data_IF_382479751914
#
_entry.id   IF_382479751914
#
_cell.length_a   1.000
_cell.length_b   1.000
_cell.length_c   1.000
_cell.angle_alpha   90.00
_cell.angle_beta   90.00
_cell.angle_gamma   90.00
#
_symmetry.space_group_name_H-M   'P 1'
#
loop_
_entity.id
_entity.type
_entity.pdbx_description
1 polymer ?
#
# COMPACT_ATOMS: atom_id res chain seq x y z
N UNK A 1 -8.47 12.03 14.92
CA UNK A 1 -7.62 12.13 13.32
C UNK A 1 -6.70 10.63 13.27
N UNK A 2 -7.03 10.13 11.81
CA UNK A 2 -6.08 9.27 11.59
C UNK A 2 -5.58 9.50 10.09
N UNK A 3 -4.08 8.85 10.08
CA UNK A 3 -2.85 8.94 8.92
C UNK A 3 -3.00 7.69 8.70
N UNK A 4 -3.22 7.04 7.78
CA UNK A 4 -3.24 5.58 7.73
C UNK A 4 -2.42 5.58 6.60
N UNK A 5 -1.50 4.34 6.37
CA UNK A 5 -0.67 3.62 5.52
C UNK A 5 -1.13 2.57 4.96
N UNK A 6 -1.62 1.63 4.04
CA UNK A 6 -1.81 0.48 3.37
C UNK A 6 -0.41 0.05 2.67
N UNK A 7 0.47 -0.35 3.20
CA UNK A 7 1.41 -1.19 2.77
C UNK A 7 1.39 -2.27 2.13
N UNK A 8 2.19 -2.78 1.75
CA UNK A 8 2.14 -4.68 1.13
C UNK A 8 2.99 -4.48 -0.37
N UNK A 9 3.44 -5.77 -0.84
CA UNK A 9 3.59 -6.32 -1.72
C UNK A 9 2.76 -5.84 -3.23
N UNK A 10 3.40 -6.29 -4.40
CA UNK A 10 2.79 -5.93 -5.48
C UNK A 10 1.52 -7.16 -5.48
N UNK A 11 0.51 -6.86 -6.23
CA UNK A 11 -0.45 -7.77 -6.19
C UNK A 11 -1.53 -8.07 -4.72
N UNK A 12 -0.95 -7.47 -3.63
CA UNK A 12 -1.66 -7.48 -2.87
C UNK A 12 -3.07 -6.79 -2.09
N UNK A 13 -2.88 -5.92 -3.24
CA UNK A 13 -4.22 -4.92 -3.82
C UNK A 13 -4.62 -3.47 -3.15
N UNK A 14 -3.40 -3.21 -2.56
CA UNK A 14 -3.03 -1.50 -2.39
C UNK A 14 -4.50 -0.64 -3.31
N UNK A 15 -3.74 -0.80 -4.10
CA UNK A 15 -4.69 0.31 -5.65
C UNK A 15 -5.91 -0.26 -5.68
N UNK A 16 -6.41 -1.36 -4.69
CA UNK A 16 -7.95 -1.58 -5.22
C UNK A 16 -8.96 -1.35 -3.84
N UNK A 17 -7.85 -1.12 -2.67
CA UNK A 17 -8.27 -0.96 -1.43
C UNK A 17 -8.58 0.85 -1.76
N UNK A 18 -7.25 1.38 -2.01
CA UNK A 18 -7.24 2.66 -1.88
C UNK A 18 -8.64 3.23 -3.20
N UNK A 19 -8.45 2.89 -4.21
CA UNK A 19 -9.70 3.36 -5.00
C UNK A 19 -11.25 3.38 -4.68
N UNK A 20 -11.46 2.27 -3.55
CA UNK A 20 -12.67 1.70 -2.95
C UNK A 20 -12.95 2.64 -2.01
N UNK A 21 -11.92 3.64 -1.36
CA UNK A 21 -11.94 4.21 0.04
C UNK A 21 -12.34 5.89 -0.55
N UNK A 22 -11.87 6.00 -1.85
CA UNK A 22 -12.37 7.21 -2.31
C UNK A 22 -13.27 7.01 -3.43
N UNK A 23 -13.75 6.07 -3.45
CA UNK A 23 -15.54 5.70 -4.43
C UNK A 23 -16.30 6.25 -2.95
N UNK A 24 -16.04 5.74 -1.39
CA UNK A 24 -16.78 5.81 -0.29
C UNK A 24 -16.73 7.58 0.54
N UNK A 25 -15.97 8.68 -0.72
CA UNK A 25 -15.51 9.98 -0.57
C UNK A 25 -14.92 10.40 0.41
N UNK A 26 -13.57 9.09 1.01
CA UNK A 26 -12.87 9.16 1.84
C UNK A 26 -11.27 9.98 1.35
N UNK A 27 -10.74 10.78 1.94
CA UNK A 27 -9.73 11.09 1.43
C UNK A 27 -8.63 10.47 1.49
N UNK A 28 -8.07 9.98 0.28
CA UNK A 28 -7.30 8.47 -0.28
C UNK A 28 -6.17 8.83 -1.60
N UNK A 29 -4.83 8.55 -1.39
CA UNK A 29 -3.93 9.08 -1.84
C UNK A 29 -2.98 7.67 -2.03
N UNK A 30 -2.96 7.13 -3.38
CA UNK A 30 -2.03 6.19 -4.17
C UNK A 30 -0.54 7.09 -4.43
N UNK A 31 0.14 6.01 -3.37
CA UNK A 31 1.52 7.10 -3.64
C UNK A 31 2.16 6.36 -4.89
N UNK A 32 1.79 5.29 -5.31
CA UNK A 32 2.33 4.95 -6.87
C UNK A 32 1.83 5.50 -7.91
N UNK A 33 1.17 6.40 -8.03
CA UNK A 33 0.52 7.09 -8.72
C UNK A 33 1.65 8.33 -9.13
N UNK A 34 1.66 8.98 -10.81
CA UNK A 34 2.46 9.78 -11.45
C UNK A 34 2.74 10.72 -9.99
N UNK A 35 3.88 11.23 -9.95
CA UNK A 35 4.56 13.14 -9.17
C UNK A 35 3.96 12.28 -7.24
N UNK A 36 3.97 11.15 -6.95
CA UNK A 36 3.99 10.82 -5.86
C UNK A 36 5.58 9.78 -5.45
N UNK A 37 6.08 9.13 -6.34
CA UNK A 37 7.01 8.52 -6.44
C UNK A 37 8.05 8.24 -7.84
N UNK A 38 9.12 8.51 -7.58
CA UNK A 38 10.19 8.23 -8.32
C UNK A 38 11.16 7.13 -7.92
N UNK A 39 11.59 6.04 -9.49
CA UNK A 39 13.07 5.76 -9.01
C UNK A 39 14.24 6.24 -8.55
N UNK A 40 15.18 6.22 -7.62
CA UNK A 40 16.27 6.48 -7.47
C UNK A 40 17.45 6.03 -8.74
N UNK A 41 18.85 6.40 -8.39
CA UNK A 41 19.54 5.79 -9.52
C UNK A 41 20.09 4.19 -9.44
N UNK A 42 19.58 3.33 -8.45
CA UNK A 42 19.67 1.99 -8.96
C UNK A 42 18.41 1.61 -8.48
N UNK A 43 17.16 2.33 -9.45
CA UNK A 43 15.70 1.79 -9.95
C UNK A 43 15.02 1.72 -8.40
N UNK A 44 14.96 1.93 -7.28
CA UNK A 44 14.43 1.89 -5.91
C UNK A 44 13.39 2.93 -5.88
N UNK A 45 12.45 2.61 -5.70
CA UNK A 45 11.36 3.41 -5.44
C UNK A 45 11.22 4.48 -4.29
N UNK A 46 11.03 5.38 -4.46
CA UNK A 46 11.36 6.85 -3.43
C UNK A 46 9.90 7.40 -3.65
N UNK A 47 9.19 7.53 -2.53
CA UNK A 47 8.55 8.55 -2.39
C UNK A 47 9.09 10.28 -2.28
N UNK A 48 8.16 10.98 -3.29
CA UNK A 48 8.41 12.84 -3.18
C UNK A 48 8.28 13.00 -1.70
N UNK A 49 9.26 13.23 -1.00
CA UNK A 49 9.19 13.70 0.50
C UNK A 49 8.34 14.78 0.48
N UNK A 50 8.54 16.11 -0.08
CA UNK A 50 8.23 17.21 0.14
C UNK A 50 6.29 16.81 0.33
N UNK A 51 5.56 15.88 -1.06
CA UNK A 51 4.53 16.07 -1.32
C UNK A 51 4.04 15.25 -0.10
N UNK A 52 4.54 13.96 0.16
CA UNK A 52 3.84 13.36 1.27
C UNK A 52 3.82 14.05 2.62
N UNK A 53 5.28 15.06 2.81
CA UNK A 53 4.88 15.94 3.78
C UNK A 53 3.49 16.77 3.62
N UNK A 54 3.20 17.46 2.85
CA UNK A 54 2.38 18.33 2.62
C UNK A 54 1.08 17.93 2.40
N UNK A 55 0.95 16.58 2.53
CA UNK A 55 -0.50 15.68 2.29
C UNK A 55 -0.85 15.46 3.69
N UNK A 56 0.16 15.05 4.37
CA UNK A 56 0.32 14.67 6.02
C UNK A 56 -0.10 16.04 6.96
N UNK A 57 0.13 17.17 6.55
CA UNK A 57 -0.20 18.06 6.89
C UNK A 57 -1.30 19.23 6.42
N UNK A 58 -1.40 18.87 5.26
CA UNK A 58 -3.13 19.10 5.11
C UNK A 58 -4.41 18.52 5.37
N UNK A 59 -3.84 17.28 5.69
CA UNK A 59 -5.09 16.42 6.51
C UNK A 59 -5.80 16.86 8.01
N UNK A 60 -4.89 18.02 8.14
CA UNK A 60 -6.00 18.53 9.07
C UNK A 60 -6.12 18.10 10.43
N UNK A 61 -7.66 18.02 10.69
CA UNK A 61 -8.54 17.06 11.59
C UNK A 61 -9.30 15.84 10.72
N UNK A 62 -9.38 15.61 9.43
CA UNK A 62 -9.88 14.84 8.55
C UNK A 62 -8.60 13.32 8.27
N UNK A 63 -9.25 12.13 7.79
CA UNK A 63 -8.63 11.23 7.90
C UNK A 63 -7.95 10.66 7.14
N UNK A 64 -6.89 10.85 6.48
CA UNK A 64 -6.33 10.67 5.06
C UNK A 64 -5.54 8.69 5.45
N UNK A 65 -6.08 8.24 3.99
CA UNK A 65 -5.13 6.98 3.40
C UNK A 65 -4.26 7.81 2.66
N UNK A 66 -2.78 7.08 3.11
CA UNK A 66 -1.88 6.76 1.82
C UNK A 66 -1.62 5.48 1.32
N UNK A 67 -1.84 4.71 0.23
CA UNK A 67 -1.36 3.55 -0.07
C UNK A 67 0.17 3.24 -1.18
N UNK A 68 1.33 2.21 -0.77
CA UNK A 68 2.45 2.63 -1.52
C UNK A 68 3.61 1.56 -0.56
N UNK A 69 4.52 0.79 -1.64
CA UNK A 69 5.69 1.00 -0.54
C UNK A 69 6.77 1.44 -1.67
N UNK A 70 7.71 1.88 -0.33
CA UNK A 70 8.95 2.35 -1.08
C UNK A 70 9.97 2.66 0.19
N UNK A 71 11.03 2.56 -0.44
CA UNK A 71 12.56 2.42 0.28
C UNK A 71 12.19 3.70 1.90
N UNK A 72 12.17 4.57 1.40
CA UNK A 72 12.06 6.14 2.55
C UNK A 72 10.61 5.87 2.90
N UNK A 73 10.23 4.92 3.10
CA UNK A 73 8.56 4.58 3.57
C UNK A 73 8.84 5.16 5.18
N UNK A 74 9.91 4.75 5.56
CA UNK A 74 9.82 4.67 7.30
C UNK A 74 10.18 6.16 7.81
N UNK A 75 10.41 7.11 7.26
CA UNK A 75 10.85 8.57 7.46
C UNK A 75 9.31 8.49 7.82
N UNK A 76 8.38 8.42 7.00
CA UNK A 76 7.01 9.19 7.42
C UNK A 76 6.16 7.92 8.95
N UNK A 77 6.67 7.08 9.62
CA UNK A 77 6.29 6.10 10.10
C UNK A 77 5.90 7.24 11.64
N UNK A 78 6.41 7.78 12.19
CA UNK A 78 6.35 9.00 13.24
C UNK A 78 5.22 9.83 13.07
N UNK A 79 4.56 10.03 11.46
CA UNK A 79 3.45 10.65 11.73
C UNK A 79 2.12 10.04 11.06
N UNK A 80 2.14 8.62 11.01
CA UNK A 80 1.06 8.12 10.68
C UNK A 80 0.54 7.41 12.32
N UNK A 81 -0.90 7.19 11.99
CA UNK A 81 -1.24 6.66 13.24
C UNK A 81 -1.35 4.88 13.15
N UNK A 82 -1.76 4.44 12.29
CA UNK A 82 -2.14 3.27 11.15
C UNK A 82 -0.51 2.85 10.27
N UNK A 83 -0.58 1.77 10.52
CA UNK A 83 0.32 1.42 8.84
C UNK A 83 -0.20 0.00 8.92
N UNK A 84 -0.37 -0.14 8.31
CA UNK A 84 -1.85 -1.51 7.51
C UNK A 84 -0.99 -2.39 6.45
N UNK A 85 -0.24 -3.41 7.06
CA UNK A 85 -0.07 -4.33 5.92
C UNK A 85 -1.29 -5.21 5.42
N UNK A 86 -1.13 -5.22 4.22
CA UNK A 86 -1.46 -5.95 2.91
C UNK A 86 -0.79 -6.90 2.57
N UNK A 87 -1.21 -8.44 2.95
CA UNK A 87 -0.75 -9.71 2.71
C UNK A 87 -1.29 -10.43 1.83
N UNK A 88 -0.92 -11.31 1.03
CA UNK A 88 -1.61 -12.79 0.39
C UNK A 88 -0.81 -13.69 0.62
N UNK A 89 -1.00 -15.13 0.27
CA UNK A 89 -0.05 -15.98 -0.15
C UNK A 89 0.31 -16.14 -1.65
N UNK A 90 1.71 -16.28 -1.27
CA UNK A 90 2.59 -16.04 -2.99
C UNK A 90 1.71 -17.20 -3.77
N UNK A 91 0.80 -18.09 -3.82
CA UNK A 91 0.07 -17.98 -5.00
C UNK A 91 -0.74 -17.96 -5.72
N UNK A 92 -1.46 -17.08 -4.37
CA UNK A 92 -2.50 -15.96 -4.58
C UNK A 92 -2.41 -14.76 -5.42
N UNK A 93 -1.25 -14.46 -5.09
CA UNK A 93 -0.47 -12.87 -6.15
C UNK A 93 0.16 -13.35 -7.26
N UNK A 94 0.78 -14.59 -7.37
CA UNK A 94 1.19 -15.54 -8.91
C UNK A 94 -0.82 -15.05 -9.71
N UNK A 95 -1.22 -15.60 -9.70
CA UNK A 95 -2.41 -15.42 -9.96
C UNK A 95 -3.16 -13.94 -10.37
N UNK A 96 -3.44 -13.33 -8.95
CA UNK A 96 -3.17 -11.88 -9.52
C UNK A 96 -2.80 -10.86 -10.59
N UNK A 97 -1.92 -11.60 -9.98
CA UNK A 97 -0.43 -10.69 -10.84
C UNK A 97 -0.78 -11.29 -12.80
N UNK A 98 -0.62 -12.58 -12.95
CA UNK A 98 -1.23 -12.92 -14.67
C UNK A 98 -2.32 -12.87 -14.78
N UNK A 99 -3.65 -12.22 -13.89
CA UNK A 99 -4.71 -11.98 -14.33
C UNK A 99 -5.55 -10.28 -14.23
N UNK A 100 -4.68 -9.45 -13.67
CA UNK A 100 -4.80 -8.41 -13.54
C UNK A 100 -4.78 -7.42 -14.71
N UNK A 101 -5.32 -6.15 -14.75
CA UNK A 101 -6.09 -5.42 -16.36
C UNK A 101 -4.85 -4.23 -15.95
N UNK A 102 -4.45 -3.75 -14.73
CA UNK A 102 -4.49 -2.51 -14.93
C UNK A 102 -2.77 -1.75 -14.98
N UNK A 103 -1.98 -3.06 -14.23
CA UNK A 103 -0.88 -3.01 -14.17
C UNK A 103 -0.18 -4.30 -14.56
N UNK A 104 1.26 -4.09 -15.68
CA UNK A 104 1.24 -4.99 -16.54
C UNK A 104 2.67 -5.62 -15.75
N UNK A 105 3.27 -5.10 -14.59
CA UNK A 105 4.27 -5.46 -14.25
C UNK A 105 3.97 -6.79 -13.04
N UNK A 106 4.68 -8.06 -13.01
CA UNK A 106 4.58 -9.20 -12.20
C UNK A 106 4.06 -9.97 -13.15
N UNK A 107 3.44 -10.11 -14.75
CA UNK A 107 3.01 -10.54 -15.71
C UNK A 107 4.73 -11.96 -16.07
N UNK A 108 5.81 -11.18 -16.00
CA UNK A 108 6.75 -11.73 -16.56
C UNK A 108 7.36 -12.59 -15.87
N UNK A 109 7.51 -14.14 -16.42
CA UNK A 109 8.65 -14.68 -15.01
C UNK A 109 9.87 -14.00 -14.13
N UNK A 110 10.59 -12.92 -14.91
CA UNK A 110 11.33 -12.34 -13.97
C UNK A 110 11.01 -11.41 -13.40
N UNK A 111 9.44 -10.52 -13.19
CA UNK A 111 9.20 -9.92 -12.89
C UNK A 111 8.56 -10.45 -11.66
N UNK A 112 7.82 -11.96 -12.03
CA UNK A 112 7.20 -12.44 -10.86
C UNK A 112 7.65 -12.66 -9.89
N UNK A 113 9.09 -13.61 -10.33
CA UNK A 113 10.21 -13.88 -9.29
C UNK A 113 10.87 -13.00 -8.72
N UNK A 114 10.72 -11.55 -9.03
CA UNK A 114 11.15 -10.49 -8.07
C UNK A 114 10.05 -10.01 -7.25
N UNK A 115 9.00 -10.21 -7.90
CA UNK A 115 7.52 -10.43 -6.67
C UNK A 115 7.56 -11.02 -5.73
N UNK A 116 8.30 -12.01 -6.03
CA UNK A 116 8.25 -13.15 -5.20
C UNK A 116 9.71 -12.98 -4.04
N UNK A 117 10.43 -12.53 -4.51
CA UNK A 117 11.93 -12.76 -3.97
C UNK A 117 11.67 -11.25 -2.75
N UNK A 118 11.22 -10.50 -3.47
CA UNK A 118 10.42 -9.18 -1.79
C UNK A 118 9.72 -10.08 -0.94
N UNK A 119 8.56 -10.73 -1.39
CA UNK A 119 8.08 -11.36 -0.06
C UNK A 119 8.45 -11.87 0.37
N UNK A 120 9.83 -12.83 0.16
CA UNK A 120 10.55 -13.15 1.37
C UNK A 120 11.63 -12.29 2.26
N UNK A 121 12.19 -11.11 1.45
CA UNK A 121 12.79 -10.20 1.93
C UNK A 121 12.52 -9.01 2.18
N UNK A 122 11.63 -8.53 1.76
CA UNK A 122 10.90 -7.10 2.46
C UNK A 122 9.43 -7.08 2.92
N UNK A 123 8.44 -8.57 2.72
CA UNK A 123 7.31 -8.59 3.59
C UNK A 123 7.37 -8.29 5.05
N UNK A 124 8.76 -9.74 5.50
CA UNK A 124 9.01 -9.31 6.74
C UNK A 124 9.84 -8.08 7.85
N UNK A 125 9.94 -7.19 7.01
CA UNK A 125 10.34 -5.98 7.00
C UNK A 125 9.13 -5.16 7.41
N UNK A 126 8.23 -4.83 5.82
CA UNK A 126 7.00 -4.17 6.07
C UNK A 126 6.60 -4.76 7.70
N UNK A 127 6.01 -5.84 7.70
CA UNK A 127 5.25 -6.42 9.16
C UNK A 127 5.64 -6.87 10.53
N UNK A 128 7.29 -6.20 10.55
CA UNK A 128 7.42 -5.52 11.44
C UNK A 128 7.29 -4.35 11.78
N UNK A 129 6.99 -3.28 11.01
CA UNK A 129 6.28 -1.76 11.04
C UNK A 129 5.19 -1.94 11.25
N UNK A 130 4.68 -2.43 11.08
CA UNK A 130 3.01 -2.38 10.44
C UNK A 130 2.33 -2.93 12.24
N UNK A 131 1.13 -1.97 12.10
CA UNK A 131 0.33 -2.04 13.33
C UNK A 131 -0.83 -2.53 13.38
N UNK A 132 -1.11 -3.27 12.25
CA UNK A 132 -1.84 -4.15 11.88
C UNK A 132 -1.55 -4.90 10.58
N UNK A 133 -1.97 -6.76 10.30
CA UNK A 133 -1.70 -7.19 9.57
C UNK A 133 -3.02 -7.48 8.64
N UNK A 134 -3.22 -7.15 7.59
CA UNK A 134 -4.87 -7.69 7.04
C UNK A 134 -4.37 -8.36 5.82
N UNK A 135 -5.00 -9.83 5.73
CA UNK A 135 -4.83 -11.28 4.81
C UNK A 135 -5.77 -10.64 3.65
N UNK A 136 -5.25 -10.35 2.66
CA UNK A 136 -6.24 -10.22 1.48
C UNK A 136 -7.03 -11.03 1.10
N UNK A 137 -7.28 -12.18 0.95
CA UNK A 137 -7.25 -13.66 0.82
C UNK A 137 -8.97 -13.76 0.61
N UNK A 138 -9.93 -12.56 1.14
CA UNK A 138 -11.06 -12.23 1.43
C UNK A 138 -11.90 -11.25 0.29
N UNK A 139 -12.89 -10.96 -0.05
CA UNK A 139 -13.64 -10.19 -1.07
C UNK A 139 -12.97 -8.79 -0.79
N UNK A 140 -13.06 -7.71 -1.73
CA UNK A 140 -12.07 -6.70 -1.84
C UNK A 140 -13.39 -5.49 -0.91
N UNK A 141 -14.56 -6.04 -0.87
CA UNK A 141 -15.47 -5.35 -0.01
C UNK A 141 -15.34 -5.62 1.41
N UNK A 142 -15.21 -6.47 1.96
CA UNK A 142 -14.85 -7.09 3.16
C UNK A 142 -13.33 -6.19 3.78
N UNK A 143 -12.06 -6.89 2.75
CA UNK A 143 -10.73 -6.04 3.14
C UNK A 143 -10.97 -4.46 3.28
N UNK A 144 -12.06 -4.21 2.64
CA UNK A 144 -12.06 -2.68 2.86
C UNK A 144 -12.43 -2.46 4.40
N UNK A 145 -13.49 -2.96 4.77
CA UNK A 145 -14.09 -2.75 5.65
C UNK A 145 -13.23 -3.83 6.92
N UNK A 146 -12.51 -4.39 6.99
CA UNK A 146 -11.64 -4.61 7.73
C UNK A 146 -10.81 -3.53 8.02
N UNK A 147 -10.19 -2.72 7.07
CA UNK A 147 -9.28 -1.56 6.78
C UNK A 147 -10.30 -0.44 7.80
N UNK A 148 -11.48 0.05 7.73
CA UNK A 148 -12.17 0.55 8.37
C UNK A 148 -12.73 0.31 9.67
N UNK A 149 -12.87 -0.66 10.40
CA UNK A 149 -13.06 -1.35 11.29
C UNK A 149 -12.06 -1.16 12.33
N UNK A 150 -10.57 -0.96 11.60
CA UNK A 150 -9.34 -0.74 12.38
C UNK A 150 -8.96 0.47 12.78
N UNK A 151 -9.70 1.38 11.94
CA UNK A 151 -9.00 2.78 12.36
C UNK A 151 -10.92 3.79 12.72
N UNK A 152 -11.62 2.85 13.54
CA UNK A 152 -12.75 3.04 13.59
C UNK A 152 -13.27 4.26 12.88
N UNK A 153 -13.77 3.57 11.56
CA UNK A 153 -14.38 4.40 10.58
C UNK A 153 -15.73 3.43 10.08
N UNK A 154 -16.30 2.36 10.76
CA UNK A 154 -17.41 1.64 10.29
C UNK A 154 -18.85 2.23 10.52
#
# INVERSE_FOLDING_TARGET
MKRVLLTGMSGTGKSSVIEALRKRGLRAIDLDEPGWSEHDDEGNQQWCEPRVQEALESAGDDTLFLSGCAENQVKFYPQLTDIILLSAPAEVLEERLKTRTNNPYGRRPEELAEVLYYLETVEPLLRRGATCEIETTIPLDQVVEEVLEHVCLS
#
